data_IF_978290777232
#
_entry.id   IF_978290777232
#
_cell.length_a   1.000
_cell.length_b   1.000
_cell.length_c   1.000
_cell.angle_alpha   90.00
_cell.angle_beta   90.00
_cell.angle_gamma   90.00
#
_symmetry.space_group_name_H-M   'P 1'
#
loop_
_entity.id
_entity.type
_entity.pdbx_description
1 polymer ?
#
# COMPACT_ATOMS: atom_id res chain seq x y z
N UNK A 1 14.97 1.77 14.81
CA UNK A 1 14.57 2.77 14.20
C UNK A 1 12.51 2.41 15.09
N UNK A 2 11.94 3.29 16.00
CA UNK A 2 10.50 3.32 16.37
C UNK A 2 10.02 2.25 15.75
N UNK A 3 10.56 0.92 16.78
CA UNK A 3 9.42 -0.38 17.29
C UNK A 3 9.05 -0.37 18.49
N UNK A 4 8.65 1.17 19.40
CA UNK A 4 8.16 0.89 21.00
C UNK A 4 6.80 1.33 21.15
N UNK A 5 5.98 2.16 20.21
CA UNK A 5 4.79 2.44 20.65
C UNK A 5 3.96 2.46 19.35
N UNK A 6 2.76 1.49 19.23
CA UNK A 6 2.45 1.18 17.70
C UNK A 6 1.76 2.75 16.80
N UNK A 7 2.47 3.81 16.77
CA UNK A 7 1.82 4.68 16.42
C UNK A 7 3.27 5.08 15.08
N UNK A 8 2.44 4.40 14.04
CA UNK A 8 3.49 4.86 12.89
C UNK A 8 2.75 6.29 12.30
N UNK A 9 4.18 6.87 11.77
CA UNK A 9 4.07 7.91 10.51
C UNK A 9 3.44 7.39 9.16
N UNK A 10 2.16 7.71 8.85
CA UNK A 10 1.94 7.29 7.46
C UNK A 10 1.09 8.31 6.89
N UNK A 11 1.08 8.54 5.83
CA UNK A 11 0.49 10.10 4.40
C UNK A 11 0.41 10.64 5.39
N UNK A 12 1.62 11.57 6.21
CA UNK A 12 1.29 12.84 6.51
C UNK A 12 0.73 12.96 8.30
N UNK A 13 0.05 11.57 8.71
CA UNK A 13 -0.44 11.70 10.31
C UNK A 13 0.18 10.33 10.88
N UNK A 14 0.23 10.28 11.80
CA UNK A 14 0.28 9.76 12.87
C UNK A 14 -1.39 8.87 12.97
N UNK A 15 -0.96 7.50 12.92
CA UNK A 15 -1.92 6.40 12.82
C UNK A 15 -1.30 5.41 13.44
N UNK A 16 -2.49 4.39 14.35
CA UNK A 16 -2.31 3.31 15.29
C UNK A 16 -2.43 2.47 14.37
N UNK A 17 -1.13 1.86 13.56
CA UNK A 17 -1.16 0.56 12.99
C UNK A 17 -0.72 0.07 13.74
N UNK A 18 -0.72 -1.92 13.34
CA UNK A 18 -0.27 -2.87 14.25
C UNK A 18 0.95 -3.11 12.55
N UNK A 19 1.22 -2.80 11.71
CA UNK A 19 1.65 -3.20 10.34
C UNK A 19 2.50 -1.58 9.78
N UNK A 20 3.88 -1.98 9.88
CA UNK A 20 4.58 -0.92 9.13
C UNK A 20 4.65 -1.20 7.79
N UNK A 21 5.05 -0.46 6.98
CA UNK A 21 5.17 -0.22 5.07
C UNK A 21 3.88 -0.75 4.78
N UNK A 22 2.48 -0.34 5.51
CA UNK A 22 1.43 0.25 4.76
C UNK A 22 1.22 0.60 3.41
N UNK A 23 0.87 0.35 1.81
CA UNK A 23 1.19 1.13 0.74
C UNK A 23 0.71 2.56 0.79
N UNK A 24 1.22 3.15 0.07
CA UNK A 24 0.29 4.53 -0.65
C UNK A 24 0.69 5.01 -1.81
N UNK A 25 -0.42 6.01 -2.08
CA UNK A 25 0.18 6.58 -3.23
C UNK A 25 0.05 8.03 -3.21
N UNK A 26 1.23 9.04 -3.93
CA UNK A 26 1.07 10.27 -3.13
C UNK A 26 1.30 11.44 -5.00
N UNK A 27 1.01 11.90 -5.10
CA UNK A 27 1.38 13.18 -6.41
C UNK A 27 1.30 14.24 -5.98
N UNK A 28 2.93 14.68 -6.71
CA UNK A 28 3.68 15.91 -6.19
C UNK A 28 3.27 16.88 -7.24
N UNK A 29 2.97 17.97 -8.02
CA UNK A 29 3.37 18.95 -8.85
C UNK A 29 4.08 19.93 -8.62
N UNK A 30 4.83 20.35 -9.36
CA UNK A 30 5.92 21.42 -9.09
C UNK A 30 5.82 22.83 -10.14
N UNK A 31 5.72 23.76 -9.24
CA UNK A 31 5.13 24.98 -10.47
C UNK A 31 6.44 25.38 -10.86
N UNK A 32 6.65 26.75 -11.53
CA UNK A 32 7.61 27.08 -12.22
C UNK A 32 8.19 28.58 -11.44
N UNK A 33 7.46 28.67 -10.00
CA UNK A 33 8.58 29.40 -8.64
C UNK A 33 9.43 28.00 -7.94
N UNK A 34 8.90 26.78 -8.58
CA UNK A 34 9.59 25.64 -7.86
C UNK A 34 9.28 25.20 -6.21
N UNK A 35 8.20 25.98 -6.34
CA UNK A 35 6.75 25.35 -4.98
C UNK A 35 6.19 24.21 -5.54
N UNK A 36 6.35 23.26 -4.76
CA UNK A 36 5.83 21.63 -4.72
C UNK A 36 4.36 21.59 -4.16
N UNK A 37 3.70 20.92 -4.33
CA UNK A 37 1.86 21.04 -4.00
C UNK A 37 1.97 19.02 -4.14
N UNK A 38 1.27 18.95 -2.77
CA UNK A 38 1.15 17.61 -2.61
C UNK A 38 -0.79 17.58 -3.59
N UNK A 39 -1.01 17.09 -4.71
CA UNK A 39 -2.13 17.19 -4.99
C UNK A 39 -2.93 16.13 -5.06
N UNK A 40 -2.43 14.81 -4.73
CA UNK A 40 -3.44 13.28 -4.44
C UNK A 40 -2.40 12.73 -3.52
N UNK A 41 -3.59 11.87 -3.01
CA UNK A 41 -3.07 10.89 -2.07
C UNK A 41 -4.20 9.61 -1.89
N UNK A 42 -4.01 8.45 -2.18
CA UNK A 42 -4.74 7.40 -2.17
C UNK A 42 -4.24 6.75 -0.91
N UNK A 43 -4.97 5.67 -0.44
CA UNK A 43 -4.42 4.35 0.69
C UNK A 43 -5.28 3.79 0.90
N UNK A 44 -5.26 2.11 1.56
CA UNK A 44 -6.47 1.43 1.35
C UNK A 44 -7.30 0.98 0.60
N UNK A 45 -7.98 0.51 0.20
CA UNK A 45 -8.76 0.24 -0.74
C UNK A 45 -9.34 1.28 -1.92
N UNK A 46 -8.85 2.50 -1.81
CA UNK A 46 -7.80 3.36 -3.16
C UNK A 46 -6.95 3.60 -3.99
N UNK A 47 -6.41 2.01 -3.60
CA UNK A 47 -5.11 1.87 -4.32
C UNK A 47 -5.58 0.81 -4.84
N UNK A 48 -7.03 0.12 -4.93
CA UNK A 48 -7.27 -1.30 -5.51
C UNK A 48 -7.03 -0.87 -7.21
N UNK A 49 -7.76 0.17 -7.63
CA UNK A 49 -7.53 0.75 -8.82
C UNK A 49 -6.46 0.57 -9.45
N UNK A 50 -5.24 1.28 -8.88
CA UNK A 50 -3.90 1.28 -9.11
C UNK A 50 -3.22 -0.06 -8.93
N UNK A 51 -4.20 -1.19 -8.07
CA UNK A 51 -3.03 -2.42 -8.33
C UNK A 51 -3.85 -3.44 -9.82
N UNK A 52 -3.38 -3.11 -10.78
CA UNK A 52 -3.50 -3.78 -11.84
C UNK A 52 -3.54 -5.70 -11.35
N UNK A 53 -2.52 -5.92 -10.77
CA UNK A 53 -2.79 -7.43 -10.79
C UNK A 53 -3.25 -7.89 -9.65
N UNK A 54 -4.43 -7.19 -9.01
CA UNK A 54 -5.41 -8.05 -7.99
C UNK A 54 -6.66 -7.18 -8.83
N UNK A 55 -6.74 -6.11 -9.31
CA UNK A 55 -7.97 -6.36 -10.71
C UNK A 55 -8.27 -7.49 -11.56
N UNK A 56 -7.02 -7.76 -11.93
CA UNK A 56 -7.19 -9.01 -12.93
C UNK A 56 -7.41 -10.67 -12.56
N UNK A 57 -7.06 -10.78 -11.10
CA UNK A 57 -7.18 -11.43 -10.17
C UNK A 57 -8.68 -12.00 -10.26
N UNK A 58 -9.51 -10.75 -9.52
CA UNK A 58 -10.76 -10.68 -9.50
C UNK A 58 -11.68 -11.02 -10.64
N UNK A 59 -10.90 -10.94 -11.99
CA UNK A 59 -12.01 -11.39 -12.96
C UNK A 59 -11.77 -12.88 -13.24
N UNK A 60 -10.72 -13.57 -12.55
CA UNK A 60 -10.72 -14.79 -13.04
C UNK A 60 -11.91 -15.88 -12.23
N UNK A 61 -12.48 -17.01 -12.53
CA UNK A 61 -13.51 -17.83 -11.66
C UNK A 61 -12.48 -18.28 -10.33
N UNK A 62 -10.97 -18.46 -10.19
CA UNK A 62 -10.55 -18.44 -8.63
C UNK A 62 -10.59 -17.35 -7.98
N UNK A 63 -10.76 -16.18 -8.35
CA UNK A 63 -10.16 -15.21 -8.16
C UNK A 63 -8.72 -14.85 -7.57
N UNK A 64 -8.21 -14.47 -6.24
CA UNK A 64 -7.90 -14.15 -5.82
C UNK A 64 -7.11 -15.57 -4.80
N UNK A 65 -7.20 -16.26 -5.06
CA UNK A 65 -7.60 -17.55 -4.38
C UNK A 65 -7.07 -17.77 -3.00
N UNK A 66 -7.67 -16.78 -1.91
CA UNK A 66 -7.21 -16.12 -0.58
C UNK A 66 -8.03 -17.30 0.21
N UNK A 67 -9.15 -18.09 -0.03
CA UNK A 67 -9.62 -18.82 1.11
C UNK A 67 -8.83 -19.67 1.68
N UNK A 68 -8.79 -19.70 3.21
CA UNK A 68 -8.01 -20.69 3.96
C UNK A 68 -6.56 -20.00 4.43
N UNK A 69 -6.62 -18.51 3.81
CA UNK A 69 -5.18 -18.23 4.47
C UNK A 69 -5.50 -17.55 5.82
N UNK A 70 -4.33 -17.18 6.61
CA UNK A 70 -4.58 -16.72 8.02
C UNK A 70 -4.76 -15.19 8.03
N UNK A 71 -4.23 -14.47 6.75
CA UNK A 71 -5.21 -13.14 6.56
C UNK A 71 -5.20 -12.91 5.09
N UNK A 72 -5.82 -11.85 4.57
CA UNK A 72 -5.75 -11.44 2.64
C UNK A 72 -4.17 -10.90 2.64
N UNK A 73 -3.89 -11.14 1.39
CA UNK A 73 -2.58 -11.12 1.26
C UNK A 73 -1.25 -11.30 1.97
N UNK A 74 -1.33 -12.54 2.37
CA UNK A 74 -0.27 -13.62 3.26
C UNK A 74 1.00 -13.85 2.26
N UNK A 75 0.46 -14.31 1.03
CA UNK A 75 0.82 -14.56 -0.25
C UNK A 75 2.37 -13.70 -0.50
N UNK A 76 1.69 -11.89 -0.28
CA UNK A 76 2.44 -11.07 -1.09
C UNK A 76 3.99 -11.03 -0.30
N UNK A 77 4.90 -11.36 -1.00
CA UNK A 77 6.56 -10.66 -0.78
C UNK A 77 7.02 -9.49 -1.12
N UNK A 78 7.41 -8.59 -0.75
CA UNK A 78 8.68 -8.21 -1.10
C UNK A 78 9.80 -8.66 -2.12
N UNK A 79 10.01 -7.77 -3.37
CA UNK A 79 10.79 -8.63 -4.25
C UNK A 79 12.18 -9.06 -3.76
N UNK A 80 12.45 -8.11 -3.18
CA UNK A 80 13.95 -8.20 -2.24
C UNK A 80 14.07 -9.65 -0.98
N UNK A 81 12.57 -10.28 -0.96
CA UNK A 81 12.62 -11.48 0.20
C UNK A 81 12.09 -12.46 -0.42
N UNK A 82 12.49 -12.77 -2.00
CA UNK A 82 12.54 -14.24 -2.94
C UNK A 82 13.81 -14.69 -2.36
N UNK A 83 13.87 -16.25 -2.66
CA UNK A 83 15.19 -16.68 -2.51
C UNK A 83 15.20 -16.75 -3.86
N UNK A 84 16.77 -16.52 -4.51
CA UNK A 84 16.91 -16.58 -6.26
C UNK A 84 17.07 -18.19 -6.54
#
# INVERSE_FOLDING_TARGET
TDKAKGEIEYNYARRNYMITGMPGLSVFAKDSSGAVFHTYSCYSRGLDILNTAYNLLDLVPKGRDEAGLPFPMTWVRLHDKYET
#
